data_IF_248577891125
#
_entry.id   IF_248577891125
#
_cell.length_a   1.000
_cell.length_b   1.000
_cell.length_c   1.000
_cell.angle_alpha   90.00
_cell.angle_beta   90.00
_cell.angle_gamma   90.00
#
_symmetry.space_group_name_H-M   'P 1'
#
loop_
_entity.id
_entity.type
_entity.pdbx_description
1 polymer ?
#
# COMPACT_ATOMS: atom_id res chain seq x y z
N UNK A 1 0.49 -26.27 27.62
CA UNK A 1 0.88 -25.16 27.82
C UNK A 1 0.62 -24.82 26.30
N UNK A 2 -0.44 -23.13 26.70
CA UNK A 2 -1.43 -23.06 25.75
C UNK A 2 -0.26 -21.46 25.11
N UNK A 3 0.12 -21.22 23.71
CA UNK A 3 0.84 -20.35 23.40
C UNK A 3 0.62 -20.69 21.64
N UNK A 4 -0.77 -20.63 21.22
CA UNK A 4 -1.09 -20.25 19.90
C UNK A 4 -1.81 -18.89 20.75
N UNK A 5 -1.15 -17.52 20.68
CA UNK A 5 -1.47 -16.71 20.56
C UNK A 5 -2.17 -16.62 18.86
N UNK A 6 -3.64 -15.56 19.26
CA UNK A 6 -4.51 -15.97 17.86
C UNK A 6 -3.39 -14.62 16.89
N UNK A 7 -2.62 -15.36 16.24
CA UNK A 7 -1.66 -14.40 15.09
C UNK A 7 -2.75 -13.52 14.23
N UNK A 8 -2.73 -12.00 14.52
CA UNK A 8 -3.48 -11.02 13.65
C UNK A 8 -2.87 -11.46 12.17
N UNK A 9 -4.00 -12.08 11.13
CA UNK A 9 -3.68 -12.10 10.11
C UNK A 9 -3.93 -10.92 8.78
N UNK A 10 -4.30 -9.95 9.81
CA UNK A 10 -4.39 -8.50 8.73
C UNK A 10 -3.80 -7.38 9.52
N UNK A 11 -2.70 -6.34 8.08
CA UNK A 11 -1.83 -6.09 8.61
C UNK A 11 -1.86 -4.49 7.96
N UNK A 12 -1.98 -3.25 8.11
CA UNK A 12 -1.79 -2.09 7.85
C UNK A 12 -0.39 -2.02 7.49
N UNK A 13 0.07 -2.16 6.45
CA UNK A 13 1.42 -1.40 6.07
C UNK A 13 1.70 -0.06 5.74
N UNK A 14 2.11 1.15 6.53
CA UNK A 14 2.11 2.36 6.33
C UNK A 14 3.88 2.92 6.21
N UNK A 15 3.64 3.71 5.01
CA UNK A 15 5.05 4.20 5.51
C UNK A 15 4.87 5.64 5.61
N UNK A 16 6.03 5.97 6.31
CA UNK A 16 6.12 7.92 7.06
C UNK A 16 7.88 8.41 6.78
N UNK A 17 7.88 9.93 6.23
CA UNK A 17 8.61 10.75 6.92
C UNK A 17 8.20 12.08 7.59
N UNK A 18 7.04 11.66 8.48
CA UNK A 18 6.64 12.53 8.78
C UNK A 18 6.58 12.03 10.52
N UNK A 19 6.77 12.73 11.58
CA UNK A 19 6.00 12.55 13.34
C UNK A 19 5.42 11.69 13.01
N UNK A 20 4.36 11.00 14.12
CA UNK A 20 3.44 10.36 14.65
C UNK A 20 2.33 11.71 14.24
N UNK A 21 1.04 11.25 13.58
CA UNK A 21 -0.35 12.14 13.56
C UNK A 21 -1.61 11.40 13.49
N UNK A 22 -2.26 13.00 13.27
CA UNK A 22 -3.58 12.28 13.22
C UNK A 22 -4.24 11.36 12.14
N UNK A 23 -3.84 11.28 10.90
CA UNK A 23 -4.13 10.32 10.05
C UNK A 23 -3.50 8.92 10.43
N UNK A 24 -2.30 8.71 11.14
CA UNK A 24 -2.04 7.62 11.82
C UNK A 24 -2.72 7.05 13.09
N UNK A 25 -3.27 8.23 13.91
CA UNK A 25 -4.46 7.86 14.96
C UNK A 25 -5.53 7.08 14.55
N UNK A 26 -6.15 7.72 13.08
CA UNK A 26 -7.33 7.26 12.54
C UNK A 26 -7.19 5.97 11.97
N UNK A 27 -5.57 5.55 11.20
CA UNK A 27 -5.48 4.04 10.98
C UNK A 27 -5.73 3.28 12.43
N UNK A 28 -5.10 3.41 13.55
CA UNK A 28 -4.95 2.75 14.98
C UNK A 28 -5.93 2.48 15.41
N UNK A 29 -7.30 3.74 15.26
CA UNK A 29 -8.49 3.45 15.79
C UNK A 29 -9.27 2.47 14.97
N UNK A 30 -9.63 2.46 13.62
CA UNK A 30 -10.54 1.54 12.95
C UNK A 30 -9.40 0.83 12.87
N UNK A 31 -7.93 -0.23 12.61
CA UNK A 31 -7.41 -1.25 13.07
C UNK A 31 -7.91 -1.76 14.52
N UNK A 32 -8.25 -1.42 15.52
CA UNK A 32 -8.76 -1.64 16.72
C UNK A 32 -8.05 -3.14 17.40
N UNK A 33 -8.22 -4.42 17.54
CA UNK A 33 -7.41 -5.27 17.62
C UNK A 33 -7.91 -6.63 16.19
N UNK A 34 -8.64 -6.33 15.50
CA UNK A 34 -8.34 -7.35 14.28
C UNK A 34 -7.40 -6.71 12.91
N UNK A 35 -6.38 -5.86 13.21
CA UNK A 35 -5.52 -5.60 12.26
C UNK A 35 -4.62 -5.21 12.92
N UNK A 36 -2.98 -5.73 12.94
CA UNK A 36 -1.72 -5.33 13.31
C UNK A 36 -1.48 -3.97 12.70
N UNK A 37 -0.37 -3.24 13.05
CA UNK A 37 -0.39 -1.90 12.18
C UNK A 37 1.55 -2.04 12.09
N UNK A 38 2.27 -1.80 10.45
CA UNK A 38 3.39 -2.06 10.78
C UNK A 38 4.27 -0.25 9.77
N UNK A 39 4.99 0.40 10.84
CA UNK A 39 5.07 1.66 10.05
C UNK A 39 6.56 1.61 9.90
N UNK A 40 6.77 1.70 8.32
CA UNK A 40 7.81 1.88 7.74
C UNK A 40 8.58 3.28 7.88
N UNK A 41 9.65 3.54 9.04
CA UNK A 41 10.30 4.83 8.53
C UNK A 41 11.50 4.86 6.97
N UNK A 42 11.74 5.76 7.15
CA UNK A 42 12.83 6.46 5.95
C UNK A 42 13.85 7.75 6.76
N UNK A 43 14.49 8.38 5.98
CA UNK A 43 15.92 9.11 6.45
C UNK A 43 15.14 9.89 7.19
N UNK A 44 13.92 10.65 6.46
CA UNK A 44 13.07 11.97 6.97
C UNK A 44 12.77 12.04 8.44
N UNK A 45 12.12 10.16 8.77
CA UNK A 45 11.43 10.34 9.62
C UNK A 45 12.38 10.32 10.92
N UNK A 46 11.63 11.16 11.69
CA UNK A 46 12.25 11.84 13.58
C UNK A 46 12.76 10.32 13.61
N UNK A 47 14.07 11.13 14.28
CA UNK A 47 14.60 9.15 15.11
C UNK A 47 14.20 9.49 16.34
N UNK A 48 13.18 10.06 16.85
CA UNK A 48 12.42 9.73 18.45
C UNK A 48 11.40 9.73 17.72
N UNK A 49 10.89 8.76 16.45
CA UNK A 49 9.67 8.08 16.35
C UNK A 49 8.94 7.34 17.06
N UNK A 50 7.79 7.31 17.84
CA UNK A 50 7.22 6.42 18.85
C UNK A 50 5.77 6.86 18.47
N UNK A 51 5.17 5.55 18.40
CA UNK A 51 3.60 5.84 19.02
C UNK A 51 3.61 3.95 18.90
N UNK A 52 2.11 3.98 19.87
CA UNK A 52 1.85 2.90 20.07
C UNK A 52 0.36 2.93 19.68
N UNK A 53 -0.69 1.17 19.17
CA UNK A 53 0.20 0.22 19.43
C UNK A 53 0.77 -0.24 17.72
N UNK A 54 1.89 0.10 17.40
CA UNK A 54 2.70 -0.04 16.17
C UNK A 54 3.99 -1.21 16.17
N UNK A 55 4.61 -1.91 15.29
CA UNK A 55 5.31 -2.14 14.87
C UNK A 55 6.30 -1.27 14.22
N UNK A 56 7.42 -0.53 14.30
CA UNK A 56 8.39 0.52 13.70
C UNK A 56 9.41 0.13 13.46
N UNK A 57 9.22 0.10 12.03
CA UNK A 57 10.67 -0.38 11.17
C UNK A 57 11.49 0.63 11.03
N UNK A 58 12.69 1.46 11.85
CA UNK A 58 13.39 2.23 11.78
C UNK A 58 14.03 1.93 10.46
N UNK A 59 15.08 3.12 10.42
CA UNK A 59 16.19 2.88 9.25
C UNK A 59 17.24 1.52 9.57
N UNK A 60 17.64 1.25 10.85
CA UNK A 60 17.98 0.99 11.53
C UNK A 60 18.11 -0.92 11.99
N UNK A 61 16.90 -0.92 12.10
CA UNK A 61 15.02 -1.79 12.37
C UNK A 61 15.56 -2.73 10.91
N UNK A 62 15.18 -2.30 9.68
CA UNK A 62 15.05 -2.50 8.84
C UNK A 62 16.86 -3.20 8.23
N UNK A 63 17.65 -2.49 8.64
CA UNK A 63 19.15 -2.99 8.44
C UNK A 63 19.05 -4.29 9.22
N UNK A 64 18.82 -4.41 9.90
CA UNK A 64 18.93 -5.28 10.91
C UNK A 64 18.09 -6.70 10.62
N UNK A 65 17.08 -6.61 10.42
CA UNK A 65 15.53 -7.64 9.85
C UNK A 65 16.18 -7.83 8.28
N UNK A 66 16.59 -7.30 8.11
CA UNK A 66 16.60 -7.77 6.28
C UNK A 66 18.47 -7.49 5.97
N UNK A 67 19.15 -7.22 6.20
CA UNK A 67 20.58 -7.30 5.89
C UNK A 67 20.86 -6.65 4.70
N UNK A 68 21.63 -7.80 4.05
CA UNK A 68 22.35 -6.68 2.43
C UNK A 68 20.92 -6.50 1.58
N UNK A 69 19.25 -6.68 1.71
CA UNK A 69 18.20 -6.35 0.65
C UNK A 69 17.85 -4.97 1.40
N UNK A 70 18.24 -4.59 2.63
CA UNK A 70 17.55 -3.32 3.42
C UNK A 70 19.17 -2.34 3.44
N UNK A 71 20.16 -2.78 2.87
CA UNK A 71 21.46 -2.43 2.44
C UNK A 71 21.58 -1.78 0.79
N UNK A 72 20.79 -2.49 0.09
CA UNK A 72 20.49 -1.96 -1.49
C UNK A 72 19.40 -1.60 -1.77
N UNK A 73 18.48 -1.43 -1.13
CA UNK A 73 17.45 -0.34 -1.12
C UNK A 73 17.91 1.11 -0.98
N UNK A 74 17.16 1.91 -2.06
CA UNK A 74 17.47 3.21 -1.38
C UNK A 74 16.74 3.90 -0.65
N UNK A 75 17.51 5.09 -0.35
CA UNK A 75 16.83 6.19 0.98
C UNK A 75 15.63 7.03 0.18
N UNK A 76 14.74 7.48 1.14
CA UNK A 76 14.27 8.42 1.18
C UNK A 76 12.89 8.01 -0.37
N UNK A 77 12.93 6.59 -0.70
CA UNK A 77 12.51 6.24 -1.68
C UNK A 77 10.97 5.32 -1.28
N UNK A 78 9.76 5.22 -1.80
CA UNK A 78 8.82 4.57 -1.80
C UNK A 78 8.73 3.11 -1.82
N UNK A 79 10.08 2.65 -2.28
CA UNK A 79 9.91 0.99 -2.27
C UNK A 79 10.67 0.44 -1.22
N UNK A 80 10.73 1.33 0.17
CA UNK A 80 11.03 0.86 1.23
C UNK A 80 9.53 0.38 1.93
N UNK A 81 7.88 0.73 1.65
CA UNK A 81 7.61 0.18 2.12
C UNK A 81 7.20 -1.76 2.01
N UNK A 82 8.06 -2.21 1.09
CA UNK A 82 8.77 -3.72 0.60
C UNK A 82 8.91 -4.57 2.20
N UNK A 83 9.73 -3.49 3.13
CA UNK A 83 9.85 -4.19 4.64
C UNK A 83 8.91 -4.10 4.92
N UNK A 84 8.19 -3.37 4.99
CA UNK A 84 6.67 -3.97 5.66
C UNK A 84 5.60 -4.83 5.72
N UNK A 85 5.97 -5.18 4.30
CA UNK A 85 5.25 -6.20 3.39
C UNK A 85 5.73 -7.67 4.10
N UNK A 86 7.55 -7.38 3.82
CA UNK A 86 8.01 -8.70 4.13
C UNK A 86 8.30 -9.36 5.81
N UNK A 87 8.09 -7.90 6.91
CA UNK A 87 7.64 -8.03 8.13
C UNK A 87 6.24 -9.03 7.88
N UNK A 88 4.89 -7.93 7.69
CA UNK A 88 4.12 -8.64 8.14
C UNK A 88 4.02 -10.16 7.66
N UNK A 89 4.48 -10.45 6.26
CA UNK A 89 4.65 -12.06 5.91
C UNK A 89 5.04 -12.74 7.13
N UNK A 90 6.40 -12.16 7.60
CA UNK A 90 7.25 -13.19 8.38
C UNK A 90 6.47 -13.19 10.04
N UNK A 91 5.69 -12.39 9.90
CA UNK A 91 3.98 -12.46 11.46
C UNK A 91 3.08 -12.84 11.27
N UNK A 92 2.89 -13.60 9.49
CA UNK A 92 1.65 -14.52 9.39
C UNK A 92 0.66 -13.45 8.79
N UNK A 93 0.91 -12.74 8.01
CA UNK A 93 -0.15 -12.13 7.05
C UNK A 93 -0.80 -12.49 5.97
N UNK A 94 -2.06 -12.98 6.11
CA UNK A 94 -2.77 -13.40 5.12
C UNK A 94 -3.56 -12.06 4.14
N UNK A 95 -3.59 -11.12 5.02
CA UNK A 95 -3.93 -10.12 3.94
C UNK A 95 -3.38 -8.66 4.48
N UNK A 96 -2.76 -7.56 3.22
CA UNK A 96 -1.85 -6.83 4.01
C UNK A 96 -2.87 -5.43 3.05
N UNK A 97 -3.15 -4.15 4.22
CA UNK A 97 -3.71 -3.30 3.74
C UNK A 97 -2.69 -2.36 3.42
N UNK A 98 -2.31 -1.66 2.23
CA UNK A 98 -0.99 -0.39 2.26
C UNK A 98 -1.82 0.82 1.86
N UNK A 99 -0.79 1.73 2.97
CA UNK A 99 -1.16 3.09 2.75
C UNK A 99 0.10 4.00 3.04
N UNK A 100 -0.19 5.50 3.09
CA UNK A 100 0.33 6.33 3.62
C UNK A 100 0.03 6.98 4.94
N UNK A 101 0.76 7.95 5.55
CA UNK A 101 0.97 8.43 6.81
C UNK A 101 0.19 9.70 6.20
N UNK A 102 -0.58 10.00 5.39
CA UNK A 102 -1.16 11.46 5.04
C UNK A 102 -2.58 10.80 4.29
N UNK A 103 -2.53 10.13 4.39
CA UNK A 103 -3.99 9.10 3.48
C UNK A 103 -5.07 9.25 4.43
N UNK A 104 -6.40 9.26 4.95
CA UNK A 104 -7.17 9.60 5.40
C UNK A 104 -8.48 8.43 5.08
N UNK A 105 -8.59 7.27 5.68
CA UNK A 105 -9.90 6.33 4.51
C UNK A 105 -11.15 6.74 4.56
N UNK A 106 -12.26 6.38 4.63
CA UNK A 106 -13.58 6.85 4.29
C UNK A 106 -14.19 5.43 5.45
N UNK A 107 -14.68 6.32 6.72
CA UNK A 107 -15.19 4.94 7.45
C UNK A 107 -15.82 3.49 7.38
N UNK A 108 -16.40 3.62 6.12
CA UNK A 108 -16.74 2.36 5.73
C UNK A 108 -15.55 1.58 4.91
N UNK A 109 -14.92 2.17 4.63
CA UNK A 109 -13.68 1.47 4.11
C UNK A 109 -13.43 0.06 4.35
N UNK A 110 -12.82 0.28 5.66
CA UNK A 110 -12.16 -1.05 5.94
C UNK A 110 -13.22 -2.14 6.30
N UNK A 111 -14.00 -2.08 6.19
CA UNK A 111 -15.02 -3.76 5.56
C UNK A 111 -14.52 -4.07 4.61
N UNK A 112 -13.94 -3.47 3.38
CA UNK A 112 -14.46 -3.93 1.99
C UNK A 112 -13.29 -4.95 2.15
N UNK A 113 -12.35 -4.37 2.84
CA UNK A 113 -10.98 -4.91 2.76
C UNK A 113 -10.80 -7.04 2.42
N UNK A 114 -10.85 -7.44 1.57
CA UNK A 114 -10.61 -9.07 1.83
C UNK A 114 -9.58 -9.61 0.97
N UNK A 115 -8.71 -10.93 1.73
CA UNK A 115 -7.58 -11.11 0.87
C UNK A 115 -8.08 -11.60 -0.41
N UNK A 116 -9.14 -11.55 -0.85
CA UNK A 116 -10.38 -12.38 -2.06
C UNK A 116 -11.34 -11.17 -2.67
N UNK A 117 -10.48 -10.85 -4.11
CA UNK A 117 -11.09 -9.63 -4.67
C UNK A 117 -11.99 -10.71 -6.04
N UNK A 118 -13.24 -9.96 -5.93
CA UNK A 118 -14.05 -10.30 -6.96
C UNK A 118 -14.12 -9.11 -8.26
N UNK A 119 -13.61 -9.30 -9.02
CA UNK A 119 -13.90 -8.14 -10.87
C UNK A 119 -13.98 -8.92 -11.48
N UNK A 120 -13.45 -8.12 -12.80
CA UNK A 120 -13.02 -8.09 -13.90
C UNK A 120 -11.71 -8.14 -14.28
N UNK A 121 -11.34 -8.93 -15.05
CA UNK A 121 -10.01 -8.85 -15.01
C UNK A 121 -9.30 -8.63 -16.60
N UNK A 122 -8.33 -7.68 -16.48
CA UNK A 122 -7.87 -6.64 -17.51
C UNK A 122 -6.84 -7.29 -18.17
N UNK A 123 -5.89 -7.45 -19.45
CA UNK A 123 -4.86 -8.05 -19.73
C UNK A 123 -4.45 -8.23 -21.28
N UNK A 124 -4.31 -9.07 -21.84
CA UNK A 124 -3.43 -8.77 -23.39
C UNK A 124 -2.30 -7.24 -23.74
N UNK A 125 -2.14 -6.87 -23.00
CA UNK A 125 -1.07 -5.88 -23.20
C UNK A 125 0.22 -6.19 -22.41
N UNK A 126 1.25 -5.59 -22.34
CA UNK A 126 2.23 -5.28 -21.08
C UNK A 126 2.19 -4.19 -20.21
N UNK A 127 1.81 -3.55 -21.08
CA UNK A 127 1.45 -2.18 -19.93
C UNK A 127 -0.13 -2.05 -20.25
N UNK A 128 -1.65 -1.42 -19.27
CA UNK A 128 -2.11 -1.61 -19.18
C UNK A 128 -2.87 -0.11 -18.67
N UNK A 129 -3.43 0.86 -19.16
CA UNK A 129 -4.03 2.44 -18.52
C UNK A 129 -5.04 2.17 -17.85
N UNK A 130 -5.48 1.43 -16.56
CA UNK A 130 -6.77 0.69 -16.24
C UNK A 130 -7.49 1.71 -15.54
N UNK A 131 -7.11 3.30 -15.64
CA UNK A 131 -8.35 4.57 -15.62
C UNK A 131 -8.98 4.22 -17.34
N UNK A 132 -8.18 3.87 -17.92
CA UNK A 132 -9.71 4.12 -19.32
C UNK A 132 -10.36 3.02 -19.20
N UNK A 133 -11.12 2.11 -17.95
CA UNK A 133 -11.85 1.77 -17.86
C UNK A 133 -13.34 2.60 -17.03
N UNK A 134 -12.74 3.69 -16.88
CA UNK A 134 -13.54 4.08 -15.42
C UNK A 134 -13.51 5.67 -15.60
N UNK A 135 -13.27 6.30 -16.83
CA UNK A 135 -13.63 7.16 -17.06
C UNK A 135 -13.10 7.43 -18.69
N UNK A 136 -13.95 8.81 -19.53
CA UNK A 136 -13.24 8.62 -20.85
C UNK A 136 -12.50 9.92 -21.06
N UNK A 137 -12.04 10.23 -19.81
CA UNK A 137 -10.53 11.62 -20.23
C UNK A 137 -9.74 10.67 -20.36
N UNK A 138 -8.60 11.20 -20.65
CA UNK A 138 -7.13 10.57 -20.94
C UNK A 138 -6.20 10.96 -19.67
N UNK A 139 -6.40 9.61 -19.10
CA UNK A 139 -5.50 9.99 -17.52
C UNK A 139 -4.34 9.20 -17.42
N UNK A 140 -3.62 9.73 -17.46
CA UNK A 140 -1.77 9.09 -17.17
C UNK A 140 -1.41 8.64 -15.61
N UNK A 141 -0.93 7.22 -15.44
CA UNK A 141 -1.38 6.69 -13.97
C UNK A 141 0.11 7.43 -14.29
N UNK A 142 0.75 7.56 -12.75
CA UNK A 142 2.15 7.71 -12.18
C UNK A 142 2.63 6.45 -12.63
N UNK A 143 3.58 6.07 -13.06
CA UNK A 143 4.96 5.13 -13.37
C UNK A 143 4.23 4.11 -14.97
N UNK A 144 3.10 4.31 -15.44
CA UNK A 144 2.62 4.23 -16.74
C UNK A 144 4.43 4.58 -18.10
N UNK A 145 4.41 3.50 -18.73
CA UNK A 145 4.76 4.42 -19.85
C UNK A 145 4.06 5.04 -21.01
N UNK A 146 4.73 6.35 -20.95
CA UNK A 146 3.87 7.67 -22.33
C UNK A 146 3.25 6.86 -23.41
N UNK A 147 4.00 5.87 -24.05
CA UNK A 147 3.33 5.34 -25.02
C UNK A 147 2.28 4.14 -25.26
N UNK A 148 2.34 3.79 -24.25
CA UNK A 148 1.05 2.81 -23.76
C UNK A 148 -0.13 3.57 -22.94
N UNK A 149 0.04 4.99 -22.91
CA UNK A 149 -1.26 5.97 -22.14
C UNK A 149 -2.92 5.52 -23.31
N UNK A 150 -2.65 5.32 -24.49
CA UNK A 150 -3.92 4.81 -25.05
C UNK A 150 -4.46 3.15 -24.25
N UNK A 151 -3.37 2.16 -24.52
CA UNK A 151 -3.24 1.03 -24.42
C UNK A 151 -4.49 0.76 -23.01
N UNK A 152 -5.87 0.29 -23.36
CA UNK A 152 -6.73 -0.19 -21.73
C UNK A 152 -6.45 -1.31 -21.94
N UNK A 153 -5.85 -2.46 -22.91
CA UNK A 153 -6.32 -3.88 -22.76
C UNK A 153 -7.26 -4.52 -22.97
N UNK A 154 -7.58 -5.23 -23.16
CA UNK A 154 -8.51 -6.75 -23.05
C UNK A 154 -9.20 -6.46 -21.75
N UNK A 155 -10.60 -6.55 -21.31
CA UNK A 155 -11.50 -6.79 -20.26
C UNK A 155 -12.22 -8.12 -20.31
N UNK A 156 -11.87 -8.90 -19.48
CA UNK A 156 -13.27 -10.01 -20.16
C UNK A 156 -14.37 -9.87 -18.91
N UNK A 157 -15.53 -10.04 -19.98
CA UNK A 157 -16.87 -9.90 -19.29
C UNK A 157 -17.06 -10.65 -18.72
N UNK A 158 -16.94 -11.67 -17.73
CA UNK A 158 -17.12 -12.23 -16.27
C UNK A 158 -16.11 -11.76 -15.38
N UNK A 159 -16.51 -11.40 -14.14
CA UNK A 159 -16.49 -11.14 -13.22
C UNK A 159 -15.63 -12.66 -12.97
N UNK A 160 -14.29 -12.76 -11.91
CA UNK A 160 -13.80 -13.50 -11.31
C UNK A 160 -13.32 -13.21 -9.70
N UNK A 161 -12.73 -14.19 -9.19
CA UNK A 161 -12.49 -14.08 -7.58
C UNK A 161 -10.91 -14.38 -8.13
N UNK A 162 -10.33 -13.88 -7.34
CA UNK A 162 -8.40 -13.69 -7.56
C UNK A 162 -8.57 -13.52 -6.09
N UNK A 163 -7.36 -14.11 -5.42
CA UNK A 163 -6.33 -14.16 -4.09
C UNK A 163 -5.48 -12.56 -4.46
N UNK A 164 -6.06 -11.89 -3.83
CA UNK A 164 -5.31 -10.28 -3.42
C UNK A 164 -4.87 -9.67 -2.41
N UNK A 165 -4.01 -10.55 -2.35
CA UNK A 165 -3.43 -10.31 0.11
C UNK A 165 -2.68 -9.18 -0.23
N UNK A 166 -2.45 -8.29 -0.87
CA UNK A 166 -1.88 -7.35 -0.66
C UNK A 166 -2.71 -6.08 -1.51
N UNK A 167 -2.84 -5.49 -1.03
CA UNK A 167 -4.17 -4.12 -1.63
C UNK A 167 -3.53 -2.57 -1.17
N UNK A 168 -3.50 -2.03 -2.26
CA UNK A 168 -3.97 -0.60 -2.35
C UNK A 168 -5.07 -0.58 -3.11
N UNK A 169 -5.52 1.43 -2.52
CA UNK A 169 -6.47 1.86 -3.03
C UNK A 169 -6.51 3.59 -3.86
N UNK A 170 -6.88 3.88 -4.32
CA UNK A 170 -7.13 4.90 -4.93
C UNK A 170 -7.05 6.26 -3.94
N UNK A 171 -6.54 7.04 -4.19
CA UNK A 171 -6.75 8.32 -3.15
C UNK A 171 -7.31 9.61 -3.43
N UNK A 172 -8.29 10.42 -3.02
CA UNK A 172 -8.39 11.76 -3.94
C UNK A 172 -7.65 12.51 -4.55
N UNK A 173 -8.16 12.95 -5.03
CA UNK A 173 -7.35 14.19 -6.05
C UNK A 173 -6.54 13.80 -6.83
N UNK A 174 -5.22 14.23 -6.94
CA UNK A 174 -4.02 13.60 -8.26
C UNK A 174 -3.10 13.26 -7.55
N UNK A 175 -3.20 12.70 -6.21
CA UNK A 175 -1.62 11.85 -6.14
C UNK A 175 -1.51 10.74 -7.22
N UNK A 176 -2.53 9.81 -7.80
CA UNK A 176 -2.00 8.63 -8.23
C UNK A 176 -1.47 9.27 -10.25
N UNK A 177 -1.18 10.50 -10.47
CA UNK A 177 -0.76 10.99 -11.52
C UNK A 177 0.10 11.80 -11.37
N UNK A 178 1.11 11.78 -12.65
CA UNK A 178 2.58 12.74 -12.75
C UNK A 178 1.73 14.19 -13.13
N UNK A 179 2.78 14.74 -12.86
CA UNK A 179 2.91 16.29 -13.25
C UNK A 179 2.89 16.18 -15.66
N UNK A 180 3.12 15.07 -15.96
CA UNK A 180 3.07 15.24 -17.16
C UNK A 180 1.43 15.05 -17.88
N UNK A 181 0.63 14.68 -16.74
CA UNK A 181 -0.66 14.61 -16.89
C UNK A 181 -1.05 15.86 -16.96
N UNK A 182 -1.12 16.45 -16.52
CA UNK A 182 -1.28 18.19 -16.46
C UNK A 182 -0.92 19.11 -18.17
N UNK A 183 -0.17 18.08 -18.56
CA UNK A 183 0.60 18.72 -20.14
C UNK A 183 -0.45 18.32 -21.14
N UNK A 184 -1.20 17.33 -21.02
CA UNK A 184 -2.05 16.42 -21.55
C UNK A 184 -3.35 17.58 -22.33
N UNK A 185 -3.72 18.49 -22.12
CA UNK A 185 -4.79 19.32 -22.38
C UNK A 185 -4.29 21.01 -22.37
#
# INVERSE_FOLDING_TARGET
>A
MSDHADLVQRWVVVTTIHPPNDALDVILEHAGDDWAVVVVGDNKTPDDWEQAPVHYLSMARQRELFGEFAARAPANHYCRKNFGYLYAIMHGARCIFETDDDTYPYADFWGRISPRVTGRRAGGATWLNVYAHFSEDLIWPRGLPLDAIHDAGRVHDEAATSECAIQQYLVDSDPDVDAIYRLLF
#
